data_IF_285983547574
#
_entry.id   IF_285983547574
#
_cell.length_a   1.000
_cell.length_b   1.000
_cell.length_c   1.000
_cell.angle_alpha   90.00
_cell.angle_beta   90.00
_cell.angle_gamma   90.00
#
_symmetry.space_group_name_H-M   'P 1'
#
loop_
_entity.id
_entity.type
_entity.pdbx_description
1 polymer ?
#
# COMPACT_ATOMS: atom_id res chain seq x y z
N UNK A 1 -6.16 30.23 -13.96
CA UNK A 1 -7.84 30.04 -13.39
C UNK A 1 -6.82 29.01 -12.35
N UNK A 2 -6.61 30.03 -10.93
CA UNK A 2 -6.25 29.42 -10.33
C UNK A 2 -8.23 28.75 -9.39
N UNK A 3 -8.16 27.32 -9.09
CA UNK A 3 -9.56 26.75 -8.69
C UNK A 3 -9.36 26.77 -7.51
N UNK A 4 -10.00 27.34 -6.68
CA UNK A 4 -10.36 28.20 -4.81
C UNK A 4 -11.01 26.74 -4.93
N UNK A 5 -10.93 25.30 -4.16
CA UNK A 5 -11.98 24.97 -3.78
C UNK A 5 -11.84 25.15 -2.66
N UNK A 6 -13.17 25.82 -1.95
CA UNK A 6 -13.16 26.21 -0.22
C UNK A 6 -13.75 24.94 0.71
N UNK A 7 -12.86 23.92 0.25
CA UNK A 7 -13.23 22.76 0.83
C UNK A 7 -13.41 23.09 2.39
N UNK A 8 -14.49 22.43 2.85
CA UNK A 8 -14.80 22.83 4.78
C UNK A 8 -13.56 21.92 5.48
N UNK A 9 -13.19 22.35 6.51
CA UNK A 9 -12.00 21.72 7.23
C UNK A 9 -12.42 20.12 7.85
N UNK A 10 -13.74 20.19 7.86
CA UNK A 10 -14.13 18.56 8.09
C UNK A 10 -14.11 17.93 7.14
N UNK A 11 -14.23 18.31 5.63
CA UNK A 11 -14.15 17.53 4.85
C UNK A 11 -12.48 17.16 4.31
N UNK A 12 -11.87 18.16 4.67
CA UNK A 12 -10.43 17.91 4.77
C UNK A 12 -9.59 16.81 5.55
N UNK A 13 -9.95 16.82 6.82
CA UNK A 13 -9.76 15.97 7.79
C UNK A 13 -10.94 14.06 7.68
N UNK A 14 -11.57 14.43 6.58
CA UNK A 14 -11.86 13.23 6.26
C UNK A 14 -11.17 12.73 5.25
N UNK A 15 -10.61 13.13 4.53
CA UNK A 15 -10.19 12.78 2.94
C UNK A 15 -8.59 12.42 3.62
N UNK A 16 -7.96 13.47 4.64
CA UNK A 16 -6.79 12.54 4.95
C UNK A 16 -7.30 11.54 5.82
N UNK A 17 -8.55 11.10 6.79
CA UNK A 17 -8.31 10.35 7.48
C UNK A 17 -8.34 8.90 6.26
N UNK A 18 -8.83 8.98 5.54
CA UNK A 18 -9.07 7.69 4.61
C UNK A 18 -7.98 7.46 3.57
N UNK A 19 -7.23 8.75 3.38
CA UNK A 19 -5.62 8.43 2.98
C UNK A 19 -4.40 7.97 4.12
N UNK A 20 -4.90 8.16 5.32
CA UNK A 20 -4.03 7.77 6.36
C UNK A 20 -4.00 6.60 6.70
N UNK A 21 -5.84 6.26 6.93
CA UNK A 21 -6.16 4.67 6.53
C UNK A 21 -5.39 3.73 5.56
N UNK A 22 -5.64 4.13 4.25
CA UNK A 22 -5.29 3.60 3.06
C UNK A 22 -3.71 3.45 3.09
N UNK A 23 -3.09 4.38 3.76
CA UNK A 23 -1.48 3.70 4.11
C UNK A 23 -1.28 3.07 4.76
N UNK A 24 -1.94 3.08 5.71
CA UNK A 24 -1.94 1.98 6.84
C UNK A 24 -2.30 0.53 6.63
N UNK A 25 -3.51 0.50 5.69
CA UNK A 25 -3.51 -0.98 5.25
C UNK A 25 -2.59 -1.13 4.25
N UNK A 26 -1.65 -0.68 3.67
CA UNK A 26 -0.97 -0.88 2.38
C UNK A 26 0.29 -1.33 2.90
N UNK A 27 0.98 -1.03 3.88
CA UNK A 27 2.04 -1.44 5.02
C UNK A 27 1.27 -2.67 5.76
N UNK A 28 -0.13 -2.84 6.49
CA UNK A 28 -0.64 -4.00 6.89
C UNK A 28 -0.39 -4.91 6.23
N UNK A 29 -0.92 -5.31 4.75
CA UNK A 29 -0.68 -6.44 3.84
C UNK A 29 0.40 -6.72 3.66
N UNK A 30 1.76 -5.63 4.12
CA UNK A 30 2.99 -6.52 3.88
C UNK A 30 4.07 -6.90 5.14
N UNK A 31 3.39 -6.49 5.90
CA UNK A 31 4.00 -7.02 7.74
C UNK A 31 3.85 -8.54 7.24
N UNK A 32 2.60 -9.38 7.93
CA UNK A 32 1.95 -10.85 7.86
C UNK A 32 3.50 -11.84 7.07
N UNK A 33 3.83 -11.39 6.03
CA UNK A 33 4.99 -12.14 5.80
C UNK A 33 6.57 -12.02 6.09
N UNK A 34 6.75 -11.13 6.55
CA UNK A 34 8.28 -10.22 7.50
C UNK A 34 7.61 -11.25 8.49
N UNK A 35 6.68 -11.01 9.04
CA UNK A 35 6.89 -11.39 10.61
C UNK A 35 6.81 -13.27 10.94
N UNK A 36 6.07 -13.92 9.87
CA UNK A 36 6.27 -15.47 9.47
C UNK A 36 7.58 -16.30 8.65
N UNK A 37 8.55 -15.07 8.78
CA UNK A 37 9.58 -14.97 7.89
C UNK A 37 10.66 -17.01 8.69
N UNK A 38 10.10 -17.23 9.60
CA UNK A 38 10.92 -17.92 10.12
C UNK A 38 10.32 -19.56 9.68
N UNK A 39 8.67 -19.37 9.77
CA UNK A 39 8.01 -20.76 9.70
C UNK A 39 8.29 -21.15 7.89
N UNK A 40 7.85 -19.54 7.03
CA UNK A 40 7.97 -19.96 5.66
C UNK A 40 9.58 -20.12 5.20
N UNK A 41 10.36 -19.88 5.82
CA UNK A 41 11.74 -20.80 5.97
C UNK A 41 12.31 -21.95 6.14
N UNK A 42 11.44 -22.24 7.52
CA UNK A 42 11.11 -23.90 7.38
C UNK A 42 10.71 -24.44 6.17
N UNK A 43 9.65 -23.89 5.98
CA UNK A 43 8.72 -24.79 4.74
C UNK A 43 9.25 -24.58 3.51
N UNK A 44 10.19 -23.79 2.83
CA UNK A 44 10.87 -23.53 1.59
C UNK A 44 11.71 -23.15 1.70
N UNK A 45 13.31 -23.04 2.94
CA UNK A 45 13.98 -22.92 2.64
C UNK A 45 14.31 -21.31 2.21
N UNK A 46 15.60 -20.80 2.65
CA UNK A 46 16.03 -19.63 2.74
C UNK A 46 15.81 -18.81 1.49
N UNK A 47 16.21 -19.59 0.03
CA UNK A 47 16.18 -19.51 -1.71
C UNK A 47 14.67 -19.18 -1.76
N UNK A 48 13.88 -19.86 -1.30
CA UNK A 48 12.01 -20.16 -1.72
C UNK A 48 12.00 -18.38 -1.04
N UNK A 49 12.25 -18.17 0.27
CA UNK A 49 11.75 -17.01 0.92
C UNK A 49 12.51 -15.82 0.25
N UNK A 50 13.77 -16.07 -0.52
CA UNK A 50 14.33 -14.81 -0.89
C UNK A 50 13.43 -14.49 -2.40
N UNK A 51 13.57 -15.08 -3.03
CA UNK A 51 12.97 -15.33 -4.52
C UNK A 51 11.04 -14.91 -3.90
N UNK A 52 10.22 -15.22 -3.39
CA UNK A 52 8.89 -14.46 -3.13
C UNK A 52 9.17 -13.25 -2.75
N UNK A 53 9.76 -12.47 -1.78
CA UNK A 53 10.25 -11.18 -2.05
C UNK A 53 11.18 -10.29 -3.10
N UNK A 54 12.36 -11.27 -3.44
CA UNK A 54 12.58 -10.48 -4.84
C UNK A 54 11.33 -10.49 -6.01
N UNK A 55 10.12 -11.51 -6.15
CA UNK A 55 9.16 -10.75 -6.84
C UNK A 55 8.40 -9.94 -6.15
N UNK A 56 8.08 -9.91 -5.21
CA UNK A 56 7.41 -8.64 -4.16
C UNK A 56 8.28 -7.00 -5.04
N UNK A 57 9.57 -7.00 -4.76
CA UNK A 57 10.14 -6.23 -5.06
C UNK A 57 10.41 -5.74 -6.93
N UNK A 58 9.98 -6.61 -7.95
CA UNK A 58 10.21 -6.80 -9.01
C UNK A 58 9.03 -6.45 -9.59
N UNK A 59 7.72 -6.50 -8.84
CA UNK A 59 6.17 -6.27 -8.63
C UNK A 59 5.98 -4.60 -8.50
N UNK A 60 6.52 -4.05 -7.14
CA UNK A 60 6.78 -2.89 -7.20
C UNK A 60 7.39 -1.95 -7.97
N UNK A 61 8.60 -2.41 -8.58
CA UNK A 61 9.25 -1.65 -9.23
C UNK A 61 8.46 -1.71 -10.81
N UNK A 62 7.84 -2.75 -11.38
CA UNK A 62 7.00 -2.55 -12.63
C UNK A 62 5.85 -1.66 -12.45
N UNK A 63 5.44 -1.75 -10.89
CA UNK A 63 3.57 -1.02 -10.17
C UNK A 63 4.25 0.28 -10.70
N UNK A 64 5.55 0.31 -9.70
CA UNK A 64 5.91 1.76 -9.76
C UNK A 64 5.43 2.90 -11.05
N UNK A 65 6.82 2.76 -12.32
CA UNK A 65 6.40 2.73 -13.58
C UNK A 65 5.34 2.89 -13.96
N UNK A 66 4.47 1.66 -14.02
CA UNK A 66 3.03 1.53 -14.46
C UNK A 66 2.23 2.50 -13.80
N UNK A 67 1.91 2.45 -12.91
CA UNK A 67 1.09 3.44 -12.07
C UNK A 67 1.29 5.12 -11.88
N UNK A 68 2.81 5.17 -12.15
CA UNK A 68 3.36 6.54 -12.57
C UNK A 68 3.07 7.27 -13.64
N UNK A 69 2.49 6.49 -14.72
CA UNK A 69 2.72 6.79 -16.00
C UNK A 69 0.94 6.82 -15.81
N UNK A 70 0.20 5.75 -15.46
CA UNK A 70 -1.24 5.98 -15.39
C UNK A 70 -1.81 6.53 -14.02
N UNK A 71 -1.08 7.52 -13.24
CA UNK A 71 -1.52 8.38 -12.47
C UNK A 71 -1.71 9.59 -13.38
N UNK A 72 -1.25 9.57 -14.44
CA UNK A 72 -0.90 11.01 -15.12
C UNK A 72 -1.96 11.00 -16.52
N UNK A 73 -2.35 10.20 -16.65
CA UNK A 73 -3.90 9.92 -17.78
C UNK A 73 -5.13 9.73 -17.39
N UNK A 74 -4.75 8.63 -15.73
CA UNK A 74 -6.46 8.82 -15.18
C UNK A 74 -6.37 9.38 -14.17
N UNK A 75 -7.33 9.84 -13.71
CA UNK A 75 -8.32 10.34 -13.40
C UNK A 75 -7.98 9.13 -11.69
N UNK A 76 -7.33 10.16 -10.55
CA UNK A 76 -7.19 9.39 -9.47
C UNK A 76 -8.50 8.97 -8.72
N UNK A 77 -9.58 9.65 -8.75
CA UNK A 77 -10.58 9.33 -8.23
C UNK A 77 -11.23 7.87 -8.21
N UNK A 78 -10.96 7.51 -9.60
CA UNK A 78 -11.31 5.65 -9.91
C UNK A 78 -9.61 5.28 -9.98
N UNK A 79 -8.71 5.67 -9.98
CA UNK A 79 -7.42 4.64 -9.96
C UNK A 79 -7.41 4.42 -8.36
N UNK A 80 -7.48 5.05 -7.80
CA UNK A 80 -7.05 5.22 -6.30
C UNK A 80 -8.17 3.77 -5.50
N UNK A 81 -8.83 3.63 -5.73
CA UNK A 81 -10.12 3.10 -4.98
C UNK A 81 -9.80 1.17 -6.12
N UNK A 82 -9.66 1.39 -6.93
CA UNK A 82 -9.37 0.14 -8.18
C UNK A 82 -7.99 -0.15 -7.57
N UNK A 83 -6.53 0.61 -7.40
CA UNK A 83 -5.38 -0.09 -6.83
C UNK A 83 -5.61 -0.19 -5.59
N UNK A 84 -6.37 -0.07 -4.56
CA UNK A 84 -6.85 -0.67 -3.25
C UNK A 84 -7.65 -1.55 -3.20
N UNK A 85 -8.52 -1.72 -4.07
CA UNK A 85 -8.95 -2.84 -3.99
C UNK A 85 -8.69 -4.04 -4.60
N UNK A 86 -7.43 -4.32 -5.47
CA UNK A 86 -6.78 -4.86 -5.86
C UNK A 86 -5.53 -5.20 -4.93
N UNK A 87 -4.89 -4.40 -4.40
CA UNK A 87 -4.22 -5.01 -3.32
C UNK A 87 -4.49 -5.48 -2.23
N UNK A 88 -5.46 -4.80 -2.12
CA UNK A 88 -6.16 -6.20 -0.76
C UNK A 88 -6.98 -7.45 -1.14
N UNK A 89 -7.15 -7.51 -2.51
CA UNK A 89 -7.20 -8.73 -2.85
C UNK A 89 -6.36 -9.75 -2.92
N UNK A 90 -5.15 -9.06 -3.57
CA UNK A 90 -3.89 -9.87 -3.42
C UNK A 90 -2.88 -10.08 -2.02
N UNK A 91 -2.93 -9.34 -1.08
CA UNK A 91 -3.18 -9.46 0.32
C UNK A 91 -3.79 -10.58 0.98
N UNK A 92 -5.14 -10.73 0.25
CA UNK A 92 -5.88 -12.18 0.78
C UNK A 92 -5.85 -13.13 0.39
N UNK A 93 -5.59 -13.21 -1.27
CA UNK A 93 -5.44 -14.16 -1.86
C UNK A 93 -3.98 -15.27 -1.40
N UNK A 94 -2.85 -14.44 -0.64
CA UNK A 94 -1.91 -15.27 -0.22
C UNK A 94 -2.41 -15.93 1.03
N UNK A 95 -3.54 -15.74 1.59
CA UNK A 95 -4.14 -16.82 2.84
C UNK A 95 -4.34 -17.90 2.20
N UNK A 96 -4.72 -18.39 1.08
CA UNK A 96 -5.30 -19.65 0.24
C UNK A 96 -4.09 -20.21 -0.51
N UNK A 97 -3.14 -19.79 -0.59
CA UNK A 97 -1.90 -20.14 -1.31
C UNK A 97 -0.99 -20.89 -0.28
N UNK A 98 -0.67 -22.33 -0.62
CA UNK A 98 0.19 -23.31 -0.13
C UNK A 98 1.39 -23.79 -1.08
N UNK A 99 1.63 -23.04 -1.33
CA UNK A 99 2.39 -23.27 -3.08
C UNK A 99 3.69 -21.93 -2.68
N UNK A 100 4.81 -22.05 -3.05
CA UNK A 100 6.03 -21.23 -2.97
C UNK A 100 5.44 -20.30 -4.70
N UNK A 101 5.06 -21.25 -5.45
CA UNK A 101 4.87 -20.51 -7.10
C UNK A 101 3.74 -19.26 -6.47
N UNK A 102 2.81 -20.16 -6.39
CA UNK A 102 1.35 -18.97 -5.98
C UNK A 102 1.73 -18.05 -5.06
N UNK A 103 2.71 -18.04 -4.17
CA UNK A 103 3.01 -16.66 -2.75
C UNK A 103 3.75 -15.39 -3.87
N UNK A 104 4.85 -16.49 -4.71
CA UNK A 104 4.75 -15.70 -5.44
C UNK A 104 4.42 -14.70 -6.45
N UNK A 105 3.35 -15.67 -6.87
CA UNK A 105 2.55 -14.49 -7.94
C UNK A 105 1.66 -13.59 -7.05
N UNK A 106 1.46 -14.24 -5.97
CA UNK A 106 0.42 -13.31 -5.13
C UNK A 106 1.42 -12.17 -4.74
N UNK A 107 2.55 -12.23 -4.06
CA UNK A 107 3.23 -11.46 -3.83
C UNK A 107 3.68 -10.10 -4.72
N UNK A 108 4.19 -10.63 -6.26
CA UNK A 108 4.01 -10.00 -7.26
C UNK A 108 3.14 -9.22 -7.48
N UNK A 109 1.87 -9.55 -7.51
CA UNK A 109 0.53 -8.70 -7.54
C UNK A 109 0.45 -7.95 -6.63
N UNK A 110 0.53 -8.14 -5.55
CA UNK A 110 0.58 -7.00 -3.90
C UNK A 110 1.41 -6.31 -4.37
N UNK A 111 2.78 -6.41 -3.99
CA UNK A 111 3.75 -4.91 -4.93
C UNK A 111 3.26 -4.35 -5.96
N UNK A 112 3.05 -4.88 -7.32
CA UNK A 112 2.34 -3.86 -8.30
C UNK A 112 1.30 -3.11 -7.94
N UNK A 113 0.20 -3.97 -7.72
CA UNK A 113 -0.39 -2.33 -6.90
C UNK A 113 0.09 -1.72 -5.94
N UNK A 114 0.43 -2.06 -5.12
CA UNK A 114 0.80 -1.86 -3.57
C UNK A 114 1.86 0.08 -4.41
N UNK A 115 2.43 -0.32 -5.49
CA UNK A 115 3.08 0.67 -5.69
C UNK A 115 2.87 1.78 -5.79
N UNK A 116 1.37 1.48 -6.53
CA UNK A 116 0.24 2.37 -7.25
C UNK A 116 -0.02 3.92 -5.70
N UNK A 117 0.10 3.01 -4.55
CA UNK A 117 -0.33 3.80 -3.64
C UNK A 117 0.35 5.44 -3.43
N UNK A 118 1.56 5.20 -4.01
CA UNK A 118 2.76 6.30 -3.59
C UNK A 118 2.32 7.89 -4.21
N UNK A 119 2.06 7.19 -6.04
CA UNK A 119 1.71 8.07 -7.06
C UNK A 119 0.18 8.24 -6.93
N UNK A 120 -0.40 7.77 -6.56
CA UNK A 120 -1.83 8.41 -6.66
C UNK A 120 -2.21 8.78 -5.01
N UNK A 121 -1.73 9.05 -3.53
CA UNK A 121 -1.64 9.17 -2.69
C UNK A 121 -1.30 10.98 -2.76
N UNK A 122 0.03 11.01 -3.51
CA UNK A 122 0.38 12.32 -3.51
C UNK A 122 -0.33 13.56 -4.70
N UNK A 123 -0.49 12.88 -5.59
CA UNK A 123 -2.00 13.42 -6.40
C UNK A 123 -2.94 13.81 -6.15
N UNK A 124 -3.43 12.67 -4.63
CA UNK A 124 -4.64 13.51 -4.16
C UNK A 124 -3.98 14.59 -3.60
N UNK A 125 -3.17 14.60 -2.28
CA UNK A 125 -2.92 15.64 -1.81
C UNK A 125 -2.66 16.98 -2.49
N UNK A 126 -2.06 16.68 -3.84
CA UNK A 126 -1.64 17.92 -4.55
C UNK A 126 -3.10 18.61 -4.86
N UNK A 127 -4.14 17.76 -5.38
CA UNK A 127 -5.48 17.99 -5.51
C UNK A 127 -6.28 18.45 -4.63
N UNK A 128 -6.38 18.21 -3.37
CA UNK A 128 -6.83 18.97 -2.16
C UNK A 128 -6.09 19.58 -1.23
N UNK A 129 -4.68 19.58 -0.79
CA UNK A 129 -3.95 20.67 -0.61
C UNK A 129 -3.32 21.69 -1.32
N UNK A 130 -3.59 23.07 -0.45
CA UNK A 130 -2.95 24.44 -1.18
C UNK A 130 -1.57 24.27 -1.16
N UNK A 131 -0.44 24.80 -2.23
CA UNK A 131 0.71 24.51 -2.13
C UNK A 131 1.75 24.39 -0.88
N UNK A 132 1.26 25.33 0.10
CA UNK A 132 1.87 25.75 1.64
C UNK A 132 1.46 24.59 2.52
N UNK A 133 0.43 23.75 2.14
CA UNK A 133 -0.10 22.82 2.90
C UNK A 133 -0.24 21.28 2.83
N UNK A 134 0.63 21.10 1.63
CA UNK A 134 1.52 19.91 1.06
C UNK A 134 2.03 19.29 1.79
N UNK A 135 2.75 19.80 2.79
CA UNK A 135 3.83 19.14 3.31
C UNK A 135 3.35 18.58 4.48
N UNK A 136 2.29 19.03 5.56
CA UNK A 136 1.37 18.73 6.16
C UNK A 136 0.56 17.33 5.63
N UNK A 137 -0.18 17.35 4.33
CA UNK A 137 -0.52 16.41 3.61
C UNK A 137 0.49 15.01 3.53
N UNK A 138 1.72 15.13 3.42
CA UNK A 138 2.75 14.41 3.20
C UNK A 138 2.95 13.50 4.30
N UNK A 139 3.38 14.34 5.31
CA UNK A 139 3.83 13.72 6.50
C UNK A 139 2.74 13.13 7.23
N UNK A 140 1.50 13.48 7.18
CA UNK A 140 0.25 12.79 7.57
C UNK A 140 0.31 11.21 6.87
N UNK A 141 0.41 11.10 5.31
CA UNK A 141 0.75 9.71 4.96
C UNK A 141 1.72 9.16 5.21
N UNK A 142 2.99 9.80 5.75
CA UNK A 142 4.47 8.82 5.64
C UNK A 142 3.96 8.55 7.45
N UNK A 143 3.46 9.44 8.01
CA UNK A 143 3.08 8.86 10.06
C UNK A 143 2.04 7.62 9.52
N UNK A 144 0.70 7.65 8.63
CA UNK A 144 0.15 6.38 8.69
C UNK A 144 1.19 5.33 8.21
N UNK A 145 1.87 5.17 7.60
CA UNK A 145 2.99 3.80 6.44
C UNK A 145 3.72 3.46 8.07
N UNK A 146 4.06 4.56 9.09
CA UNK A 146 4.57 3.94 10.46
C UNK A 146 3.86 3.89 11.20
N UNK A 147 2.87 4.26 11.19
CA UNK A 147 1.85 3.89 12.39
C UNK A 147 1.67 2.34 12.07
N UNK A 148 0.94 2.04 10.89
CA UNK A 148 0.30 0.95 10.45
C UNK A 148 1.77 0.08 10.50
N UNK A 149 3.17 -0.08 9.95
CA UNK A 149 3.95 -0.82 10.20
C UNK A 149 4.26 -1.03 11.93
N UNK A 150 3.90 -0.38 12.70
CA UNK A 150 4.01 -0.84 13.98
C UNK A 150 3.00 -1.56 15.08
N UNK A 151 1.56 -1.38 14.18
CA UNK A 151 0.79 -1.68 14.99
C UNK A 151 0.07 -3.13 14.05
N UNK A 152 0.65 -3.42 12.63
CA UNK A 152 0.75 -4.82 12.17
C UNK A 152 1.31 -5.70 13.14
N UNK A 153 2.18 -5.71 13.50
CA UNK A 153 2.82 -6.91 13.94
C UNK A 153 2.04 -7.05 15.19
N UNK A 154 1.79 -5.93 16.26
CA UNK A 154 0.74 -5.84 17.31
C UNK A 154 -0.08 -6.68 17.71
N UNK A 155 -1.11 -6.46 16.51
CA UNK A 155 -2.18 -7.36 15.86
C UNK A 155 -2.24 -8.11 15.51
N UNK A 156 -1.29 -8.99 14.83
CA UNK A 156 -0.70 -10.12 14.51
C UNK A 156 -0.65 -10.80 15.84
N UNK A 157 0.18 -10.28 16.82
CA UNK A 157 0.19 -11.31 17.67
C UNK A 157 -0.52 -11.08 18.68
N UNK A 158 -1.09 -10.24 19.22
CA UNK A 158 -2.32 -10.19 19.48
C UNK A 158 -3.63 -11.46 19.49
N UNK A 159 -3.80 -11.84 18.28
CA UNK A 159 -4.65 -12.82 17.51
C UNK A 159 -4.41 -13.99 17.45
N UNK A 160 -2.87 -14.45 17.58
CA UNK A 160 -1.98 -15.38 17.91
C UNK A 160 -1.74 -15.97 19.23
N UNK A 161 -2.00 -15.32 20.36
CA UNK A 161 -2.33 -15.25 21.68
C UNK A 161 -3.85 -16.14 22.25
#
# INVERSE_FOLDING_TARGET
MHQESDLSRSRLLGICGILLSASLINYACRMPFAQNSVEIKAAFGADGYGSVEGLFGLGFACGGLLFGFLADFVKVRWLYPVVMLSWAFAGASSAWVETVEGLGISRFALGLFEAGHWPCALRTTQRVFKPAQRTWGNSLLQSGTAVGSILTPMLILAVHR
#
